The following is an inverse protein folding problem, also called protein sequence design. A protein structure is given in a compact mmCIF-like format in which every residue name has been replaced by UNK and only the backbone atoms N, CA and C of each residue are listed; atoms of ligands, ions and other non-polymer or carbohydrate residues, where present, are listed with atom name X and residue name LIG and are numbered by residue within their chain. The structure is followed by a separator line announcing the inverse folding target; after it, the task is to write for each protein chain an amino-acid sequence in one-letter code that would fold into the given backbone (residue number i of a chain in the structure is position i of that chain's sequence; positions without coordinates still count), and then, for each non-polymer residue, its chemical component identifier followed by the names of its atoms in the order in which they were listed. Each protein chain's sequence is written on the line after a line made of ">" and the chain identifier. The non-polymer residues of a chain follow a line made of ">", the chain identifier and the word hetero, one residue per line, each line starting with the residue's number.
data_IF_918448025921
#
_entry.id   IF_918448025921
#
_cell.length_a   1.000
_cell.length_b   1.000
_cell.length_c   1.000
_cell.angle_alpha   90.00
_cell.angle_beta   90.00
_cell.angle_gamma   90.00
#
_symmetry.space_group_name_H-M   'P 1'
#
loop_
_entity.id
_entity.type
_entity.pdbx_description
1 polymer ?
#
# COMPACT_ATOMS: atom_id res chain seq x y z
N UNK A 1 19.48 8.81 28.05
CA UNK A 1 19.27 7.46 28.71
C UNK A 1 18.39 7.54 29.55
N UNK A 2 17.38 6.59 29.31
CA UNK A 2 16.15 6.63 29.84
C UNK A 2 15.81 6.06 31.02
N UNK A 3 15.64 6.48 32.50
CA UNK A 3 15.92 6.52 33.41
C UNK A 3 14.72 6.41 34.79
N UNK A 4 14.38 5.24 35.76
CA UNK A 4 13.38 5.57 36.37
C UNK A 4 12.32 4.21 35.40
N UNK A 5 11.34 4.53 36.15
CA UNK A 5 10.29 3.83 35.73
C UNK A 5 9.76 3.82 34.71
N UNK A 6 9.10 2.98 33.67
CA UNK A 6 9.25 3.30 31.77
C UNK A 6 7.59 2.22 32.37
N UNK A 7 6.48 2.87 31.66
CA UNK A 7 5.35 2.58 31.62
C UNK A 7 4.94 2.03 30.10
N UNK A 8 4.48 0.76 29.67
CA UNK A 8 4.15 0.23 28.40
C UNK A 8 2.59 0.07 28.01
N UNK A 9 2.39 1.50 27.21
CA UNK A 9 1.13 1.75 27.06
C UNK A 9 0.45 1.28 26.10
N UNK A 10 -0.59 1.52 25.30
CA UNK A 10 -1.47 1.09 23.98
C UNK A 10 -1.47 -0.06 23.85
N UNK A 11 -2.32 -0.18 22.64
CA UNK A 11 -2.56 -1.43 21.91
C UNK A 11 -1.24 -2.48 21.46
N UNK A 12 -0.32 -2.05 21.07
CA UNK A 12 1.04 -2.76 20.49
C UNK A 12 1.56 -3.59 21.72
N UNK A 13 1.98 -2.41 22.71
CA UNK A 13 2.36 -2.99 23.97
C UNK A 13 1.60 -3.82 25.25
N UNK A 14 0.14 -3.70 24.94
CA UNK A 14 -0.41 -4.81 25.11
C UNK A 14 -0.41 -6.23 24.91
N UNK A 15 -0.23 -6.00 23.30
CA UNK A 15 -0.89 -7.40 22.91
C UNK A 15 0.60 -8.11 22.39
N UNK A 16 1.81 -7.82 22.04
CA UNK A 16 2.64 -8.16 21.35
C UNK A 16 3.69 -7.97 22.51
N UNK A 17 3.80 -9.17 23.33
CA UNK A 17 4.95 -9.43 24.88
C UNK A 17 6.03 -9.69 23.96
N UNK A 18 6.56 -10.33 22.97
CA UNK A 18 7.70 -10.15 22.32
C UNK A 18 8.24 -8.58 21.90
N UNK A 19 7.57 -7.63 21.60
CA UNK A 19 7.89 -6.42 21.16
C UNK A 19 7.95 -5.44 22.74
N UNK A 20 7.76 -5.97 23.76
CA UNK A 20 7.60 -5.45 25.39
C UNK A 20 9.21 -5.74 25.59
N UNK A 21 9.12 -7.23 25.82
CA UNK A 21 10.70 -8.02 25.54
C UNK A 21 11.76 -6.90 25.04
N UNK A 22 11.84 -6.70 23.85
CA UNK A 22 12.78 -6.09 22.92
C UNK A 22 13.35 -4.80 23.24
N UNK A 23 11.98 -3.96 24.11
CA UNK A 23 12.01 -2.91 24.74
C UNK A 23 12.64 -2.87 26.25
N UNK A 24 12.28 -4.33 27.15
CA UNK A 24 13.15 -4.28 27.92
C UNK A 24 14.59 -4.23 28.00
N UNK A 25 15.40 -5.00 26.62
CA UNK A 25 16.50 -5.61 26.51
C UNK A 25 16.77 -4.36 26.04
N UNK A 26 16.59 -3.45 24.98
CA UNK A 26 17.03 -2.54 24.43
C UNK A 26 17.39 -1.59 25.55
N UNK A 27 16.34 -0.97 26.50
CA UNK A 27 16.55 -0.15 27.25
C UNK A 27 17.35 -0.68 28.22
N UNK A 28 17.66 -1.90 28.92
CA UNK A 28 18.35 -2.20 29.72
C UNK A 28 17.20 -2.01 31.01
N UNK A 29 16.07 -2.77 30.81
CA UNK A 29 15.41 -2.49 32.18
C UNK A 29 15.29 -3.46 32.75
N UNK A 30 15.53 -3.29 34.56
CA UNK A 30 15.37 -4.31 35.06
C UNK A 30 13.70 -4.59 35.90
N UNK A 31 13.23 -5.61 36.24
CA UNK A 31 12.03 -5.90 36.65
C UNK A 31 11.20 -4.87 37.28
N UNK A 32 11.76 -4.46 38.39
CA UNK A 32 11.62 -3.54 39.14
C UNK A 32 10.49 -1.84 38.72
N UNK A 33 11.76 -1.36 37.17
CA UNK A 33 11.47 -0.48 36.83
C UNK A 33 10.44 -0.42 35.05
N UNK A 34 9.98 -1.82 35.63
CA UNK A 34 9.08 -1.68 34.56
C UNK A 34 7.14 -2.07 34.72
N UNK A 35 6.62 -1.10 34.26
CA UNK A 35 5.31 -0.77 34.74
C UNK A 35 4.54 -1.47 33.29
N UNK A 36 3.64 -2.54 33.27
CA UNK A 36 2.77 -3.01 32.61
C UNK A 36 1.14 -3.79 32.92
N UNK A 37 0.10 -2.13 33.14
CA UNK A 37 -0.67 -2.23 33.29
C UNK A 37 -1.84 -3.27 32.75
N UNK A 38 -2.89 -3.70 33.16
CA UNK A 38 -3.38 -5.03 32.28
C UNK A 38 -4.50 -4.15 31.45
N UNK A 39 -4.83 -3.43 31.35
CA UNK A 39 -5.39 -2.55 30.93
C UNK A 39 -4.58 -1.42 29.71
N UNK A 40 -3.73 -1.54 29.57
CA UNK A 40 -2.51 -0.98 28.73
C UNK A 40 -2.86 0.08 27.53
N UNK A 41 -3.90 -0.77 27.14
CA UNK A 41 -4.58 -0.25 25.94
C UNK A 41 -6.00 0.84 26.23
N UNK A 42 -6.48 0.80 26.54
CA UNK A 42 -7.22 1.61 27.07
C UNK A 42 -6.94 3.03 27.97
N UNK A 43 -5.69 3.10 27.86
CA UNK A 43 -5.23 4.53 29.02
C UNK A 43 -5.46 5.48 28.31
N UNK A 44 -5.10 5.80 27.09
CA UNK A 44 -5.98 6.95 26.03
C UNK A 44 -7.36 7.66 26.11
N UNK A 45 -8.03 6.44 26.32
CA UNK A 45 -9.93 7.01 25.99
C UNK A 45 -9.75 7.12 27.72
N UNK A 46 -9.09 6.51 28.43
CA UNK A 46 -9.40 6.57 30.18
C UNK A 46 -9.02 8.10 30.15
N UNK A 47 -7.53 8.24 30.01
CA UNK A 47 -6.81 9.66 30.23
C UNK A 47 -7.77 11.00 29.42
N UNK A 48 -8.77 11.01 28.56
CA UNK A 48 -9.89 11.42 27.70
C UNK A 48 -11.26 11.81 29.00
N UNK A 49 -11.35 10.29 29.38
CA UNK A 49 -12.67 10.23 30.50
C UNK A 49 -12.32 11.35 31.63
N UNK A 50 -11.05 11.17 32.55
CA UNK A 50 -10.40 12.18 33.08
C UNK A 50 -10.58 13.56 33.08
N UNK A 51 -9.85 13.50 31.76
CA UNK A 51 -9.83 15.23 31.43
C UNK A 51 -11.52 15.68 31.53
N UNK A 52 -12.15 14.98 30.95
CA UNK A 52 -14.04 15.42 30.88
C UNK A 52 -13.99 15.17 32.05
N UNK A 53 -13.72 14.30 32.90
CA UNK A 53 -14.29 14.66 34.71
C UNK A 53 -13.67 16.16 35.70
N UNK A 54 -12.62 16.41 34.68
CA UNK A 54 -12.14 17.74 35.44
C UNK A 54 -12.72 18.79 34.52
N UNK A 55 -13.58 18.99 32.95
CA UNK A 55 -14.18 19.93 33.20
C UNK A 55 -15.25 20.52 33.74
N UNK A 56 -15.08 21.93 34.03
CA UNK A 56 -15.82 22.91 34.54
C UNK A 56 -17.47 22.43 33.77
N UNK A 57 -17.20 22.34 32.76
CA UNK A 57 -18.49 22.27 31.94
C UNK A 57 -18.87 20.93 31.63
N UNK A 58 -20.00 21.51 32.16
CA UNK A 58 -20.68 19.49 31.78
C UNK A 58 -21.82 20.04 31.44
N UNK A 59 -22.30 19.30 30.36
CA UNK A 59 -22.96 19.36 29.09
C UNK A 59 -23.83 17.96 28.57
N UNK A 60 -24.64 17.99 29.83
CA UNK A 60 -25.81 16.94 29.81
C UNK A 60 -26.04 16.89 28.89
N UNK A 61 -25.91 15.95 27.10
CA UNK A 61 -27.01 15.67 26.25
C UNK A 61 -27.98 14.74 26.59
N UNK A 62 -28.81 14.52 26.11
CA UNK A 62 -29.95 13.32 25.97
C UNK A 62 -29.37 12.31 24.87
N UNK A 63 -28.78 10.88 25.12
CA UNK A 63 -29.02 10.31 24.30
C UNK A 63 -29.40 9.75 22.39
N UNK A 64 -30.86 10.41 22.96
CA UNK A 64 -31.70 10.25 21.90
C UNK A 64 -31.23 11.94 20.81
N UNK A 65 -31.04 12.85 21.37
CA UNK A 65 -30.56 14.28 20.56
C UNK A 65 -29.12 14.13 19.71
N UNK A 66 -28.49 13.20 20.44
CA UNK A 66 -26.98 12.17 20.05
C UNK A 66 -27.32 11.27 18.46
N UNK A 67 -27.91 10.67 19.36
CA UNK A 67 -28.46 9.70 18.05
C UNK A 67 -29.20 10.47 16.70
N UNK A 68 -30.32 11.53 16.71
CA UNK A 68 -30.50 12.22 16.17
C UNK A 68 -29.87 12.65 15.11
N UNK A 69 -28.75 13.57 15.74
CA UNK A 69 -27.48 14.39 14.79
C UNK A 69 -26.47 13.12 14.32
N UNK A 70 -26.60 11.51 14.77
CA UNK A 70 -25.70 10.47 13.93
C UNK A 70 -26.25 10.46 12.80
N UNK A 71 -27.72 10.58 13.20
CA UNK A 71 -28.50 10.02 11.83
C UNK A 71 -28.42 11.53 10.97
N UNK A 72 -28.21 12.16 10.75
CA UNK A 72 -28.25 13.43 10.26
C UNK A 72 -26.54 14.33 9.72
N UNK A 73 -25.67 13.15 10.23
CA UNK A 73 -24.37 13.57 10.09
C UNK A 73 -24.01 14.10 8.47
N UNK A 74 -24.85 13.75 7.20
CA UNK A 74 -24.47 14.01 6.28
C UNK A 74 -24.93 15.89 6.28
N UNK A 75 -25.63 16.65 6.84
CA UNK A 75 -25.50 17.77 7.12
C UNK A 75 -24.89 18.27 8.04
N UNK A 76 -23.92 17.62 9.07
CA UNK A 76 -23.32 18.29 9.88
C UNK A 76 -21.93 18.10 8.80
N UNK A 77 -21.85 19.02 7.78
CA UNK A 77 -20.50 19.56 7.51
C UNK A 77 -19.68 20.17 8.56
N UNK A 78 -18.95 19.65 9.76
CA UNK A 78 -18.38 20.11 10.47
C UNK A 78 -17.66 21.16 10.20
N UNK A 79 -17.88 22.83 10.88
CA UNK A 79 -17.41 23.95 10.90
C UNK A 79 -16.27 23.99 11.24
N UNK A 80 -15.48 22.86 11.81
CA UNK A 80 -13.77 22.52 12.31
C UNK A 80 -12.91 22.74 11.57
N UNK A 81 -13.48 22.86 9.77
CA UNK A 81 -11.98 22.92 9.11
C UNK A 81 -12.42 23.66 8.13
N UNK A 82 -11.58 24.83 8.02
CA UNK A 82 -11.87 25.66 6.71
C UNK A 82 -11.30 24.73 5.16
N UNK A 83 -12.59 24.44 4.59
CA UNK A 83 -12.10 23.44 3.95
C UNK A 83 -11.88 24.68 2.72
N UNK A 84 -10.57 23.71 1.47
CA UNK A 84 -10.25 24.86 0.71
C UNK A 84 -11.36 24.25 -0.20
N UNK A 85 -11.85 25.42 -1.42
CA UNK A 85 -12.02 24.96 -2.46
C UNK A 85 -11.83 23.65 -3.05
N UNK A 86 -12.70 23.20 -3.98
CA UNK A 86 -12.84 22.44 -4.72
C UNK A 86 -11.95 22.43 -5.83
N UNK A 87 -11.29 21.22 -5.81
CA UNK A 87 -10.11 21.09 -7.05
C UNK A 87 -10.51 21.41 -8.01
N UNK A 88 -12.15 21.78 -8.90
CA UNK A 88 -12.11 21.80 -9.92
C UNK A 88 -13.52 22.68 -9.49
N UNK A 89 -13.69 23.69 -10.26
CA UNK A 89 -14.84 24.45 -10.27
C UNK A 89 -16.24 23.97 -10.69
N UNK A 90 -15.84 23.11 -11.33
CA UNK A 90 -17.10 22.84 -12.48
C UNK A 90 -16.64 21.40 -13.36
N UNK A 91 -17.41 20.74 -13.99
CA UNK A 91 -17.20 19.72 -15.14
C UNK A 91 -15.92 19.91 -15.77
N UNK A 92 -15.69 21.19 -16.97
CA UNK A 92 -15.23 21.70 -17.39
C UNK A 92 -14.06 21.49 -17.63
N UNK A 93 -13.37 22.21 -16.37
CA UNK A 93 -12.12 22.05 -15.90
C UNK A 93 -11.73 20.46 -15.38
N UNK A 94 -12.61 19.59 -14.86
CA UNK A 94 -12.16 18.38 -14.52
C UNK A 94 -12.18 17.86 -16.42
N UNK A 95 -12.70 18.00 -17.23
CA UNK A 95 -12.33 17.26 -18.45
C UNK A 95 -11.38 17.84 -19.11
N UNK A 96 -10.92 19.51 -19.02
CA UNK A 96 -9.57 19.81 -19.70
C UNK A 96 -8.51 19.29 -18.93
N UNK A 97 -8.40 18.97 -17.73
CA UNK A 97 -7.70 18.33 -16.85
C UNK A 97 -7.22 17.17 -17.36
N UNK A 98 -8.61 15.90 -17.36
CA UNK A 98 -8.83 14.78 -17.88
C UNK A 98 -7.59 14.64 -18.90
N UNK A 99 -8.08 15.22 -20.57
CA UNK A 99 -8.11 15.49 -21.72
C UNK A 99 -6.42 15.75 -21.93
N UNK A 100 -5.93 16.93 -20.73
CA UNK A 100 -4.19 17.10 -20.65
C UNK A 100 -3.30 15.89 -20.31
N UNK A 101 -3.70 15.16 -19.43
CA UNK A 101 -3.25 14.24 -18.70
C UNK A 101 -3.74 12.67 -19.62
N UNK A 102 -4.74 12.85 -20.15
CA UNK A 102 -4.76 11.73 -21.21
C UNK A 102 -3.78 11.88 -22.21
N UNK A 103 -3.41 13.07 -22.67
CA UNK A 103 -1.72 13.10 -23.73
C UNK A 103 -0.82 12.46 -23.11
N UNK A 104 -0.59 12.68 -22.01
CA UNK A 104 0.84 11.62 -21.45
C UNK A 104 0.93 10.47 -20.85
N UNK A 105 -0.03 9.95 -21.90
CA UNK A 105 0.03 8.22 -21.96
C UNK A 105 1.55 7.26 -22.33
N UNK A 106 1.92 6.28 -21.37
CA UNK A 106 2.35 5.53 -21.67
C UNK A 106 2.28 4.76 -22.80
N UNK A 107 2.83 4.44 -24.09
CA UNK A 107 2.60 3.89 -24.97
C UNK A 107 2.24 2.43 -25.23
N UNK A 108 0.85 1.81 -25.26
CA UNK A 108 0.54 1.02 -25.05
C UNK A 108 0.28 -0.05 -26.30
N UNK A 109 0.79 -1.29 -26.42
CA UNK A 109 0.42 -2.00 -27.64
C UNK A 109 -0.52 -3.40 -27.46
N UNK A 110 -1.07 -4.14 -28.24
CA UNK A 110 -2.39 -5.12 -27.09
C UNK A 110 -1.00 -6.56 -27.49
N UNK A 111 -1.35 -7.45 -26.59
CA UNK A 111 -0.34 -8.36 -26.09
C UNK A 111 -0.77 -9.10 -26.91
N UNK A 112 -2.25 -9.34 -27.61
CA UNK A 112 -2.63 -10.66 -28.17
C UNK A 112 -2.22 -10.10 -29.64
N UNK A 113 -2.18 -9.23 -30.24
CA UNK A 113 -1.15 -8.94 -31.45
C UNK A 113 -0.11 -9.04 -31.74
N UNK A 114 1.20 -9.23 -30.54
CA UNK A 114 2.47 -8.97 -29.91
C UNK A 114 3.44 -10.73 -30.64
N UNK A 115 4.16 -10.27 -31.26
CA UNK A 115 5.26 -11.78 -31.18
C UNK A 115 6.30 -11.23 -31.39
N UNK A 116 7.35 -12.10 -30.42
CA UNK A 116 8.83 -11.82 -30.15
C UNK A 116 9.02 -11.78 -28.46
N UNK A 117 10.11 -10.92 -28.48
CA UNK A 117 11.14 -10.97 -27.20
C UNK A 117 10.13 -9.89 -26.77
N UNK A 118 9.57 -10.21 -24.99
CA UNK A 118 9.19 -9.10 -24.06
C UNK A 118 9.74 -9.31 -22.85
N UNK A 119 9.78 -8.24 -21.88
CA UNK A 119 10.32 -8.16 -20.86
C UNK A 119 9.43 -8.03 -19.54
N UNK A 120 9.91 -9.08 -18.75
CA UNK A 120 8.98 -8.76 -17.41
C UNK A 120 9.50 -7.94 -16.15
N UNK A 121 8.84 -6.95 -16.03
CA UNK A 121 9.08 -5.97 -14.67
C UNK A 121 7.99 -6.64 -13.43
N UNK A 122 8.78 -6.74 -12.77
CA UNK A 122 7.72 -6.67 -11.34
C UNK A 122 7.91 -5.93 -9.56
N UNK A 123 7.46 -5.73 -9.09
CA UNK A 123 7.35 -4.77 -7.81
C UNK A 123 6.43 -5.15 -6.96
N UNK A 124 6.93 -6.20 -6.15
CA UNK A 124 7.01 -6.81 -4.86
C UNK A 124 6.60 -6.02 -3.74
N UNK A 125 5.86 -4.78 -3.21
CA UNK A 125 5.49 -4.41 -2.74
C UNK A 125 5.11 -4.88 -1.02
N UNK A 126 5.45 -4.28 -0.26
CA UNK A 126 4.59 -4.48 1.22
C UNK A 126 3.29 -4.69 1.03
N UNK A 127 2.75 -4.00 0.21
CA UNK A 127 1.07 -4.64 0.67
C UNK A 127 0.43 -3.92 -0.99
N UNK A 128 1.40 -3.96 -1.91
CA UNK A 128 0.71 -4.53 -3.29
C UNK A 128 1.67 -5.21 -4.36
N UNK A 129 1.26 -6.05 -5.04
CA UNK A 129 1.91 -6.71 -6.02
C UNK A 129 1.83 -5.79 -7.67
N UNK A 130 2.47 -5.35 -8.15
CA UNK A 130 2.60 -5.03 -9.36
C UNK A 130 3.20 -5.74 -10.35
N UNK A 131 3.06 -5.84 -11.71
CA UNK A 131 3.65 -6.74 -12.90
C UNK A 131 3.06 -5.82 -14.04
N UNK A 132 4.41 -5.83 -14.59
CA UNK A 132 4.21 -5.36 -16.20
C UNK A 132 4.88 -6.27 -17.19
N UNK A 133 4.48 -6.61 -18.44
CA UNK A 133 5.39 -6.82 -19.69
C UNK A 133 5.53 -5.48 -20.87
N UNK A 134 6.33 -5.49 -21.34
CA UNK A 134 7.36 -4.36 -21.68
C UNK A 134 7.60 -4.86 -23.32
N UNK A 135 7.81 -4.54 -24.46
CA UNK A 135 8.38 -4.56 -25.57
C UNK A 135 10.04 -4.05 -25.43
N UNK A 136 10.83 -4.09 -26.62
CA UNK A 136 11.57 -3.65 -27.00
C UNK A 136 11.95 -2.10 -26.53
N UNK A 137 11.07 -1.61 -27.23
CA UNK A 137 10.64 -0.23 -27.40
C UNK A 137 10.14 0.47 -26.13
N UNK A 138 9.48 -0.50 -25.24
CA UNK A 138 9.33 0.24 -23.81
C UNK A 138 7.65 0.10 -23.90
N UNK A 139 7.10 0.12 -24.96
CA UNK A 139 5.72 -0.40 -25.35
C UNK A 139 5.00 -1.17 -24.14
N UNK A 140 3.70 -0.96 -23.34
CA UNK A 140 3.24 -1.76 -21.98
C UNK A 140 2.76 -2.62 -22.87
N UNK A 141 2.74 -3.76 -23.08
CA UNK A 141 1.93 -5.17 -23.42
C UNK A 141 0.82 -5.28 -22.64
N UNK A 142 0.88 -5.47 -21.27
CA UNK A 142 0.03 -6.20 -20.46
C UNK A 142 0.39 -5.50 -18.82
N UNK A 143 -0.34 -5.29 -17.80
CA UNK A 143 -0.06 -4.69 -16.84
C UNK A 143 -0.81 -5.73 -15.89
N UNK A 144 -0.30 -5.63 -14.74
CA UNK A 144 -1.30 -6.23 -13.01
C UNK A 144 -1.15 -5.67 -12.33
N UNK A 145 -2.26 -5.57 -11.27
CA UNK A 145 -2.19 -4.42 -9.72
C UNK A 145 -3.00 -4.97 -8.80
N UNK A 146 -2.61 -5.55 -7.61
CA UNK A 146 -3.26 -6.26 -6.73
C UNK A 146 -2.89 -5.70 -5.52
N UNK A 147 -3.93 -5.51 -4.21
CA UNK A 147 -3.53 -5.52 -3.16
C UNK A 147 -2.89 -7.40 -2.98
N UNK A 148 -1.90 -7.17 -1.96
CA UNK A 148 -0.99 -8.99 -2.07
C UNK A 148 -1.91 -9.24 -0.24
N UNK A 149 -2.34 -8.49 0.44
CA UNK A 149 -2.66 -9.13 2.22
C UNK A 149 -1.62 -9.60 2.45
N UNK A 150 -0.41 -9.53 2.44
CA UNK A 150 0.63 -10.82 3.20
C UNK A 150 0.97 -11.73 2.52
N UNK A 151 0.15 -11.90 1.29
CA UNK A 151 0.79 -13.19 0.53
C UNK A 151 1.36 -12.94 -1.13
N UNK A 152 2.44 -12.14 -0.65
CA UNK A 152 3.64 -11.85 -2.14
C UNK A 152 3.56 -12.90 -3.36
N UNK A 153 4.01 -14.21 -2.23
CA UNK A 153 4.48 -15.48 -3.77
C UNK A 153 3.21 -15.66 -4.19
N UNK A 154 2.34 -15.92 -3.23
CA UNK A 154 0.85 -15.96 -4.00
C UNK A 154 0.31 -15.48 -4.93
N UNK A 155 0.16 -13.91 -4.89
CA UNK A 155 0.02 -13.07 -5.85
C UNK A 155 1.03 -13.14 -7.16
N UNK A 156 2.08 -13.46 -6.70
CA UNK A 156 3.18 -13.12 -7.87
C UNK A 156 2.66 -14.98 -9.14
N UNK A 157 2.47 -15.72 -8.64
CA UNK A 157 2.52 -17.00 -8.55
C UNK A 157 0.53 -16.81 -9.60
N UNK A 158 0.11 -16.31 -9.18
CA UNK A 158 -1.39 -16.05 -10.06
C UNK A 158 -1.06 -14.82 -10.93
N UNK A 159 -0.24 -14.03 -11.26
CA UNK A 159 -0.61 -12.80 -12.03
C UNK A 159 0.30 -13.60 -13.36
N UNK A 160 1.65 -14.54 -13.22
CA UNK A 160 2.23 -14.93 -13.80
C UNK A 160 1.35 -16.04 -14.70
N UNK A 161 0.54 -16.70 -13.88
CA UNK A 161 -0.57 -17.74 -14.53
C UNK A 161 -1.24 -16.78 -15.44
N UNK A 162 -1.51 -15.47 -15.11
CA UNK A 162 -2.85 -15.14 -15.81
C UNK A 162 -2.30 -14.77 -17.08
N UNK A 163 -0.74 -13.99 -16.85
CA UNK A 163 -0.39 -13.16 -18.13
C UNK A 163 -0.07 -14.56 -19.02
N UNK A 164 0.52 -15.49 -18.57
CA UNK A 164 0.61 -17.11 -19.93
C UNK A 164 -0.90 -17.35 -20.23
N UNK A 165 -1.66 -17.07 -19.75
CA UNK A 165 -3.54 -17.26 -20.08
C UNK A 165 -3.82 -16.84 -20.97
N UNK A 166 -3.00 -15.14 -20.79
CA UNK A 166 -3.42 -14.22 -21.55
C UNK A 166 -2.34 -13.66 -22.87
N UNK A 167 -1.13 -14.69 -23.27
CA UNK A 167 -0.55 -14.50 -24.22
C UNK A 167 -0.79 -15.49 -25.11
N UNK A 168 -0.72 -14.99 -26.85
CA UNK A 168 -1.04 -15.10 -28.02
C UNK A 168 -0.28 -16.71 -27.79
N UNK A 169 -0.90 -17.64 -28.33
CA UNK A 169 -0.72 -18.94 -28.90
C UNK A 169 -0.48 -19.04 -30.44
N UNK A 170 0.50 -19.98 -30.79
CA UNK A 170 0.65 -20.65 -31.90
C UNK A 170 -0.71 -21.90 -32.02
N UNK A 171 -1.69 -21.37 -33.31
CA UNK A 171 -2.93 -22.34 -33.61
C UNK A 171 -2.11 -23.63 -33.93
N UNK A 172 -1.16 -23.54 -34.63
CA UNK A 172 -0.76 -25.49 -34.94
C UNK A 172 -0.09 -25.85 -33.92
N UNK A 173 0.41 -25.56 -33.07
CA UNK A 173 1.64 -25.83 -32.14
C UNK A 173 1.29 -25.49 -30.42
N UNK A 174 0.33 -24.50 -30.46
CA UNK A 174 -0.32 -23.96 -29.31
C UNK A 174 0.94 -23.56 -28.10
N UNK A 175 2.02 -23.51 -28.87
CA UNK A 175 2.76 -22.58 -28.20
C UNK A 175 2.89 -21.25 -27.88
N UNK A 176 3.13 -20.41 -26.49
CA UNK A 176 3.21 -18.63 -27.15
C UNK A 176 3.89 -18.21 -27.94
N UNK A 177 3.62 -17.25 -28.68
CA UNK A 177 3.98 -16.36 -29.84
C UNK A 177 5.04 -15.32 -28.87
N UNK A 178 4.98 -15.07 -27.71
CA UNK A 178 5.65 -14.35 -26.40
C UNK A 178 6.25 -15.15 -26.29
N UNK A 179 7.95 -15.15 -25.75
CA UNK A 179 8.95 -15.04 -25.58
C UNK A 179 9.17 -14.33 -24.18
N UNK A 180 9.44 -14.61 -22.54
CA UNK A 180 9.90 -13.67 -21.79
C UNK A 180 11.78 -13.46 -22.17
N UNK A 181 11.90 -12.70 -22.18
CA UNK A 181 13.48 -12.84 -22.54
C UNK A 181 14.30 -12.16 -20.92
N UNK A 182 13.82 -12.16 -20.57
CA UNK A 182 14.44 -11.50 -18.94
C UNK A 182 12.91 -10.69 -17.75
N UNK A 183 12.95 -11.23 -16.62
CA UNK A 183 12.28 -11.20 -15.67
C UNK A 183 12.97 -9.83 -15.25
N UNK A 184 13.10 -9.04 -14.17
CA UNK A 184 13.42 -8.64 -12.79
C UNK A 184 12.20 -8.06 -11.96
N UNK A 185 12.50 -8.28 -11.29
CA UNK A 185 12.20 -7.76 -9.77
C UNK A 185 12.39 -6.52 -8.79
N UNK A 186 11.69 -5.58 -7.72
CA UNK A 186 12.15 -4.95 -7.42
C UNK A 186 10.97 -5.19 -6.58
N UNK A 187 11.36 -3.85 -5.04
CA UNK A 187 10.48 -4.53 -3.81
C UNK A 187 10.39 -5.10 -2.58
N UNK A 188 9.86 -5.44 -1.44
CA UNK A 188 10.42 -5.60 -0.01
C UNK A 188 10.61 -7.67 -0.66
N UNK A 189 9.78 -7.59 -1.46
CA UNK A 189 9.09 -9.38 -2.09
C UNK A 189 10.86 -9.82 -2.58
N UNK A 190 11.42 -9.00 -2.93
CA UNK A 190 12.47 -8.92 -4.02
C UNK A 190 13.22 -10.63 -3.81
N UNK A 191 13.61 -10.95 -2.40
CA UNK A 191 15.00 -12.08 -2.19
C UNK A 191 13.86 -13.31 -2.24
N UNK A 192 12.47 -12.99 -1.99
CA UNK A 192 11.71 -14.48 -2.02
C UNK A 192 11.19 -14.96 -3.39
N UNK A 193 11.32 -13.97 -4.14
CA UNK A 193 10.74 -14.01 -5.25
C UNK A 193 11.65 -14.34 -6.63
N UNK A 194 13.16 -13.79 -6.12
CA UNK A 194 14.32 -14.11 -6.85
C UNK A 194 14.45 -16.01 -6.65
N UNK A 195 14.54 -16.32 -5.14
CA UNK A 195 14.54 -17.69 -4.79
C UNK A 195 13.45 -18.99 -5.44
N UNK A 196 12.18 -18.39 -4.80
CA UNK A 196 11.38 -19.39 -5.32
C UNK A 196 10.96 -19.28 -7.01
N UNK A 197 10.82 -18.08 -7.34
CA UNK A 197 9.71 -18.41 -8.94
C UNK A 197 11.44 -18.42 -9.83
N UNK A 198 13.01 -18.30 -9.43
CA UNK A 198 13.78 -18.03 -10.11
C UNK A 198 13.83 -16.90 -11.16
N UNK A 199 13.26 -15.76 -10.78
CA UNK A 199 13.25 -14.39 -11.64
C UNK A 199 14.94 -13.90 -11.67
N UNK A 200 15.10 -13.84 -13.13
CA UNK A 200 16.76 -13.81 -13.51
C UNK A 200 17.80 -12.27 -12.68
N UNK A 201 16.47 -11.51 -12.07
CA UNK A 201 17.60 -10.59 -11.40
C UNK A 201 16.62 -10.12 -10.76
N UNK A 202 17.25 -9.03 -9.23
CA UNK A 202 16.93 -7.76 -8.27
C UNK A 202 17.21 -6.55 -8.94
N UNK A 203 16.37 -5.47 -8.48
CA UNK A 203 16.68 -4.29 -8.78
C UNK A 203 16.32 -3.26 -7.89
N UNK A 204 17.32 -2.57 -6.67
CA UNK A 204 17.41 -1.42 -6.08
C UNK A 204 15.71 -0.61 -6.87
N UNK A 205 14.83 -0.50 -5.77
CA UNK A 205 13.47 0.15 -6.03
C UNK A 205 13.66 1.34 -6.59
N UNK A 206 14.76 2.34 -6.24
CA UNK A 206 15.05 3.95 -6.53
C UNK A 206 15.69 3.78 -8.24
N UNK A 207 16.33 2.90 -8.51
CA UNK A 207 17.17 2.76 -9.51
C UNK A 207 15.74 2.12 -10.93
N UNK A 208 15.03 1.08 -10.21
CA UNK A 208 13.81 1.17 -11.11
C UNK A 208 12.84 2.38 -11.44
N UNK A 209 12.76 3.13 -10.56
CA UNK A 209 11.82 4.07 -10.61
C UNK A 209 12.72 4.98 -12.10
N UNK A 210 14.27 5.23 -11.35
CA UNK A 210 14.93 5.95 -12.23
C UNK A 210 14.87 5.81 -13.98
N UNK A 211 14.97 4.27 -13.88
CA UNK A 211 15.22 3.57 -15.37
C UNK A 211 13.50 4.17 -16.04
N UNK A 212 12.35 3.80 -15.43
CA UNK A 212 11.11 3.91 -15.44
C UNK A 212 10.43 5.04 -16.22
N UNK A 213 11.40 6.10 -15.36
CA UNK A 213 10.91 7.79 -15.48
C UNK A 213 11.48 8.01 -16.74
N UNK A 214 13.11 7.82 -17.08
CA UNK A 214 13.70 8.34 -17.83
C UNK A 214 12.86 7.37 -19.37
N UNK A 215 12.31 5.93 -19.25
CA UNK A 215 12.54 5.76 -20.43
C UNK A 215 10.43 6.34 -20.62
N UNK A 216 10.09 6.45 -20.11
CA UNK A 216 8.41 7.64 -20.20
C UNK A 216 8.39 9.19 -20.09
N UNK A 217 9.46 10.04 -19.87
CA UNK A 217 9.08 11.45 -19.29
C UNK A 217 10.33 11.67 -20.58
N UNK A 218 10.21 12.58 -21.54
CA UNK A 218 11.34 13.34 -22.45
C UNK A 218 11.73 14.03 -22.07
#
# INVERSE_FOLDING_TARGET
>A
PIRGYVAFLGGPLQYLPELRKRFYETLELDEEHRIVPDNAHLFVASGCAIAGAASETVCAEKLADVLDRLKNLGDIQGSEVVRLPPLFANDAELDEFNERHAAECVKRESLMDYTGVAYLGIDAGSTTFKATLIDEEGSLLWSHYVSNKGDVLGCAKAAIAKLYSEMPVDAETGEPLVTIGHATVTGYGEALLLEALRVDSGEIETVAHLRGAQQMLP
#
